data_IF_215186173424
#
_entry.id   IF_215186173424
#
_cell.length_a   1.000
_cell.length_b   1.000
_cell.length_c   1.000
_cell.angle_alpha   90.00
_cell.angle_beta   90.00
_cell.angle_gamma   90.00
#
_symmetry.space_group_name_H-M   'P 1'
#
loop_
_entity.id
_entity.type
_entity.pdbx_description
1 polymer ?
#
# COMPACT_ATOMS: atom_id res chain seq x y z
N UNK A 1 -11.08 7.30 38.12
CA UNK A 1 -10.18 7.17 37.03
C UNK A 1 -10.68 7.04 35.37
N UNK A 2 -10.80 8.10 34.43
CA UNK A 2 -10.97 7.56 33.31
C UNK A 2 -9.88 6.78 32.58
N UNK A 3 -9.53 5.17 31.86
CA UNK A 3 -8.98 4.62 31.37
C UNK A 3 -9.02 5.62 30.05
N UNK A 4 -7.43 6.22 29.72
CA UNK A 4 -7.68 7.11 27.97
C UNK A 4 -7.91 5.49 27.08
N UNK A 5 -8.31 5.51 26.59
CA UNK A 5 -8.39 4.95 25.45
C UNK A 5 -7.13 4.69 24.42
N UNK A 6 -6.20 3.92 24.44
CA UNK A 6 -5.02 4.19 23.57
C UNK A 6 -6.02 4.12 22.40
N UNK A 7 -5.38 5.29 21.76
CA UNK A 7 -5.85 5.91 20.71
C UNK A 7 -5.31 5.00 19.20
N UNK A 8 -6.02 4.15 18.66
CA UNK A 8 -5.51 2.97 17.47
C UNK A 8 -4.88 3.37 16.56
N UNK A 9 -3.92 3.78 16.42
CA UNK A 9 -3.23 4.10 15.46
C UNK A 9 -2.84 3.78 13.61
N UNK A 10 -2.95 4.10 13.16
CA UNK A 10 -2.32 3.80 11.06
C UNK A 10 -1.31 4.76 11.03
N UNK A 11 -0.19 4.54 10.87
CA UNK A 11 0.80 4.86 10.32
C UNK A 11 0.97 5.25 8.73
N UNK A 12 1.01 6.32 8.52
CA UNK A 12 0.94 6.55 6.66
C UNK A 12 2.73 6.67 6.74
N UNK A 13 3.40 6.40 5.76
CA UNK A 13 4.77 6.87 5.33
C UNK A 13 4.50 7.36 3.78
N UNK A 14 5.17 8.61 3.85
CA UNK A 14 5.75 9.54 2.75
C UNK A 14 6.64 8.95 1.74
N UNK A 15 6.14 8.57 0.25
CA UNK A 15 7.07 8.75 -0.25
C UNK A 15 7.27 9.50 -1.57
N UNK A 16 6.57 10.77 -1.27
CA UNK A 16 6.20 12.18 -2.45
C UNK A 16 4.94 11.77 -3.17
N UNK A 17 3.86 11.22 -2.84
CA UNK A 17 2.91 11.12 -3.21
C UNK A 17 1.79 12.71 -3.02
N UNK A 18 1.40 13.14 -3.81
CA UNK A 18 0.24 14.08 -3.72
C UNK A 18 -0.81 13.99 -3.26
N UNK A 19 -0.96 12.48 -2.69
CA UNK A 19 -2.16 12.06 -2.29
C UNK A 19 -1.94 11.58 -0.75
N UNK A 20 -0.87 12.01 0.22
CA UNK A 20 -0.67 11.55 1.23
C UNK A 20 -1.56 12.18 2.39
N UNK A 21 -1.85 13.53 2.68
CA UNK A 21 -2.74 13.87 3.06
C UNK A 21 -4.16 13.51 3.10
N UNK A 22 -4.24 13.37 1.66
CA UNK A 22 -5.98 12.57 1.64
C UNK A 22 -6.15 11.41 2.18
N UNK A 23 -5.41 10.53 1.93
CA UNK A 23 -5.62 9.09 2.52
C UNK A 23 -5.61 9.28 4.34
N UNK A 24 -4.44 10.16 4.45
CA UNK A 24 -4.53 10.03 6.11
C UNK A 24 -5.93 10.98 6.61
N UNK A 25 -6.35 12.04 5.66
CA UNK A 25 -8.07 12.51 6.47
C UNK A 25 -8.88 11.64 5.96
N UNK A 26 -9.07 10.73 5.15
CA UNK A 26 -9.91 9.94 4.80
C UNK A 26 -10.22 8.99 6.06
N UNK A 27 -8.45 8.32 6.12
CA UNK A 27 -8.52 7.48 7.21
C UNK A 27 -9.74 7.94 8.69
N UNK A 28 -8.99 9.25 8.87
CA UNK A 28 -9.54 9.71 10.29
C UNK A 28 -11.00 10.17 10.36
N UNK A 29 -11.62 10.45 8.81
CA UNK A 29 -12.92 10.41 8.35
C UNK A 29 -13.95 9.02 8.98
N UNK A 30 -13.08 8.01 8.80
CA UNK A 30 -13.74 6.92 9.33
C UNK A 30 -13.28 6.30 10.85
N UNK A 31 -13.03 7.70 11.84
CA UNK A 31 -13.14 7.26 12.82
C UNK A 31 -11.80 6.76 13.47
N UNK A 32 -10.67 7.00 12.57
CA UNK A 32 -9.50 6.12 12.95
C UNK A 32 -8.47 6.86 13.15
N UNK A 33 -7.58 7.26 13.54
CA UNK A 33 -6.73 8.06 14.06
C UNK A 33 -5.75 7.79 13.26
N UNK A 34 -4.90 8.83 12.35
CA UNK A 34 -3.79 8.44 11.50
C UNK A 34 -2.50 9.79 11.53
N UNK A 35 -1.26 9.25 11.31
CA UNK A 35 -0.35 10.33 11.46
C UNK A 35 0.61 10.01 9.89
N UNK A 36 0.63 10.99 9.30
CA UNK A 36 1.70 10.76 8.36
C UNK A 36 2.99 11.28 8.90
N UNK A 37 4.17 10.70 8.39
CA UNK A 37 6.02 10.68 8.72
C UNK A 37 6.08 10.23 7.74
N UNK A 38 7.73 10.82 7.34
CA UNK A 38 8.54 10.68 6.61
C UNK A 38 9.11 9.06 6.77
N UNK A 39 9.15 8.95 5.72
CA UNK A 39 9.78 7.30 5.07
C UNK A 39 11.41 7.10 5.48
N UNK A 40 11.79 8.10 6.42
CA UNK A 40 12.98 7.63 6.57
C UNK A 40 12.97 7.67 8.80
N UNK A 41 11.47 7.29 8.70
CA UNK A 41 11.49 6.91 10.16
C UNK A 41 11.75 5.55 10.72
N UNK A 42 12.46 5.68 11.35
CA UNK A 42 13.53 4.35 11.87
C UNK A 42 12.40 3.60 12.78
N UNK A 43 12.66 2.12 12.67
CA UNK A 43 12.33 1.11 13.19
C UNK A 43 11.85 0.82 14.46
N UNK A 44 12.79 1.64 15.53
CA UNK A 44 12.09 1.68 17.33
C UNK A 44 11.81 2.85 17.34
N UNK A 45 11.60 4.05 16.63
CA UNK A 45 10.34 4.85 16.77
C UNK A 45 8.99 4.24 16.17
N UNK A 46 8.57 3.30 15.41
CA UNK A 46 7.38 2.77 15.07
C UNK A 46 7.29 1.70 15.78
N UNK A 47 8.09 0.84 16.38
CA UNK A 47 7.81 0.13 17.78
C UNK A 47 7.53 0.97 19.33
N UNK A 48 7.93 2.10 19.36
CA UNK A 48 7.33 2.86 20.00
C UNK A 48 5.84 3.79 19.83
N UNK A 49 5.86 4.01 19.02
CA UNK A 49 4.49 4.21 18.30
C UNK A 49 2.87 3.43 18.32
N UNK A 50 3.75 1.85 18.10
CA UNK A 50 2.65 0.44 18.46
C UNK A 50 1.40 1.00 16.97
N UNK A 51 1.72 1.33 15.77
CA UNK A 51 0.59 1.44 15.12
C UNK A 51 -0.22 0.28 15.05
N UNK A 52 -1.53 0.20 14.76
CA UNK A 52 -1.87 -1.19 14.50
C UNK A 52 -2.31 -1.37 12.96
N UNK A 53 -1.23 -0.42 12.02
CA UNK A 53 -1.48 -0.95 10.75
C UNK A 53 -0.61 0.68 9.96
N UNK A 54 0.23 -0.03 8.72
CA UNK A 54 1.45 0.84 8.38
C UNK A 54 1.02 1.06 6.92
N UNK A 55 0.65 2.35 6.33
CA UNK A 55 0.35 2.30 4.65
C UNK A 55 1.51 3.00 4.01
N UNK A 56 2.00 2.55 3.05
CA UNK A 56 3.27 2.83 2.25
C UNK A 56 2.45 3.86 1.17
N UNK A 57 2.35 5.08 1.35
CA UNK A 57 2.07 5.78 0.37
C UNK A 57 2.46 5.16 -1.35
N UNK A 58 2.16 6.00 -2.32
CA UNK A 58 2.55 6.14 -3.55
C UNK A 58 3.23 7.38 -3.48
N UNK A 59 4.47 7.27 -4.66
CA UNK A 59 5.29 8.23 -5.24
C UNK A 59 5.53 8.48 -6.46
N UNK A 60 5.75 9.35 -7.54
CA UNK A 60 6.17 9.62 -8.48
C UNK A 60 7.38 8.97 -9.26
N UNK A 61 8.35 7.98 -8.69
CA UNK A 61 10.11 7.78 -8.94
C UNK A 61 9.08 6.40 -9.33
N UNK A 62 10.04 5.71 -10.04
CA UNK A 62 10.43 4.61 -9.86
C UNK A 62 11.08 3.76 -8.76
N UNK A 63 10.92 2.20 -8.39
CA UNK A 63 11.96 2.19 -7.64
C UNK A 63 12.99 1.54 -8.04
N UNK A 64 13.22 1.51 -9.03
CA UNK A 64 14.87 1.18 -9.78
C UNK A 64 15.66 2.44 -9.97
N UNK A 65 14.73 4.19 -9.90
CA UNK A 65 15.80 5.10 -9.91
C UNK A 65 17.18 5.66 -9.00
N UNK A 66 17.55 5.88 -9.71
CA UNK A 66 19.02 6.12 -8.52
C UNK A 66 18.45 7.34 -7.50
N UNK A 67 18.85 6.67 -6.27
CA UNK A 67 18.10 7.90 -5.44
C UNK A 67 16.14 7.88 -4.64
N UNK A 68 15.36 6.60 -5.46
CA UNK A 68 15.03 6.67 -5.13
C UNK A 68 14.46 5.96 -3.77
N UNK A 69 13.08 6.91 -2.99
CA UNK A 69 12.65 6.23 -1.61
C UNK A 69 12.53 4.82 -1.39
N UNK A 70 13.16 4.27 -0.06
CA UNK A 70 13.03 3.28 0.58
C UNK A 70 12.78 2.82 1.52
N UNK A 71 12.73 1.86 2.21
CA UNK A 71 12.43 2.02 4.01
C UNK A 71 13.02 0.94 4.28
N UNK A 72 13.13 1.03 5.80
CA UNK A 72 13.54 -0.83 6.35
C UNK A 72 13.14 -1.72 6.23
N UNK A 73 13.35 -2.56 5.66
CA UNK A 73 12.98 -3.98 5.20
C UNK A 73 12.27 -4.81 6.94
N UNK A 74 12.63 -4.62 7.59
CA UNK A 74 12.41 -5.10 9.10
C UNK A 74 11.46 -4.44 9.03
N UNK A 75 10.27 -3.01 8.56
CA UNK A 75 9.20 -2.95 8.85
C UNK A 75 7.88 -3.93 8.48
N UNK A 76 8.63 -5.19 7.81
CA UNK A 76 7.71 -5.93 7.34
C UNK A 76 7.68 -7.33 8.22
N UNK A 77 8.43 -7.01 9.67
CA UNK A 77 8.77 -8.18 10.31
C UNK A 77 7.90 -7.70 11.79
N UNK A 78 7.44 -7.17 12.05
CA UNK A 78 7.19 -6.57 13.01
C UNK A 78 5.95 -6.92 13.97
N UNK A 79 5.45 -7.60 12.87
CA UNK A 79 3.83 -8.12 12.74
C UNK A 79 2.92 -7.09 13.23
N UNK A 80 2.92 -6.06 12.31
CA UNK A 80 2.08 -5.42 11.87
C UNK A 80 1.55 -5.23 10.46
N UNK A 81 -0.05 -5.29 10.09
CA UNK A 81 -0.60 -4.94 9.11
C UNK A 81 0.17 -4.09 7.89
N UNK A 82 0.96 -4.67 6.83
CA UNK A 82 1.41 -3.38 5.83
C UNK A 82 0.26 -3.64 4.80
N UNK A 83 0.39 -2.24 4.00
CA UNK A 83 -0.35 -1.85 3.05
C UNK A 83 0.21 -1.03 1.71
N UNK A 84 0.90 -1.24 0.81
CA UNK A 84 1.59 -0.59 -0.18
C UNK A 84 0.62 -0.32 -1.27
N UNK A 85 0.82 0.75 -1.19
CA UNK A 85 -0.09 1.81 -2.85
C UNK A 85 0.51 2.45 -3.89
N UNK A 86 0.42 1.89 -4.88
CA UNK A 86 1.06 1.91 -5.91
C UNK A 86 2.75 2.18 -5.88
N UNK A 87 3.04 2.96 -5.96
CA UNK A 87 4.62 3.19 -5.21
C UNK A 87 5.32 2.27 -4.23
N UNK A 88 4.54 2.10 -3.34
CA UNK A 88 4.40 1.49 -1.97
C UNK A 88 4.28 -0.14 -2.44
N UNK A 89 3.52 -0.47 -3.32
CA UNK A 89 3.01 -2.04 -3.93
C UNK A 89 4.34 -2.18 -4.36
N UNK A 90 5.17 -1.85 -5.56
CA UNK A 90 6.51 -1.59 -6.23
C UNK A 90 7.58 -2.27 -4.92
N UNK A 91 7.59 -0.95 -4.09
CA UNK A 91 8.56 -1.13 -3.16
C UNK A 91 8.85 -2.41 -2.60
N UNK A 92 7.56 -2.68 -2.08
CA UNK A 92 7.50 -4.21 -1.12
C UNK A 92 7.57 -5.42 -1.90
N UNK A 93 7.10 -4.71 -3.33
CA UNK A 93 7.71 -6.19 -4.02
C UNK A 93 9.22 -6.54 -4.27
N UNK A 94 9.54 -5.40 -4.36
CA UNK A 94 11.10 -5.40 -4.64
C UNK A 94 11.86 -5.79 -3.77
N UNK A 95 11.65 -5.44 -2.54
CA UNK A 95 11.99 -5.27 -1.10
C UNK A 95 12.14 -6.99 -0.80
N UNK A 96 10.69 -7.59 -0.97
CA UNK A 96 10.82 -8.80 -0.04
C UNK A 96 11.10 -10.18 -2.01
N UNK A 97 11.56 -9.75 -2.98
CA UNK A 97 12.06 -10.80 -3.89
C UNK A 97 10.88 -10.73 -5.19
N UNK A 98 10.06 -10.26 -5.58
CA UNK A 98 9.50 -10.47 -6.45
C UNK A 98 10.42 -8.99 -7.39
N UNK A 99 9.40 -9.00 -8.78
CA UNK A 99 10.06 -8.13 -10.00
C UNK A 99 9.37 -6.83 -10.29
N UNK A 100 9.59 -5.15 -10.64
CA UNK A 100 8.77 -4.46 -10.99
C UNK A 100 9.40 -4.34 -12.41
N UNK A 101 9.28 -3.85 -13.61
CA UNK A 101 9.61 -3.59 -14.81
C UNK A 101 9.21 -2.26 -15.52
N UNK A 102 9.76 -1.51 -15.85
CA UNK A 102 8.97 -0.54 -16.64
C UNK A 102 7.93 -0.71 -17.53
N UNK A 103 6.61 -0.31 -17.27
CA UNK A 103 5.74 -0.45 -18.42
C UNK A 103 5.75 0.08 -19.66
N UNK A 104 5.82 -0.30 -20.54
CA UNK A 104 5.91 -0.36 -22.00
C UNK A 104 4.77 0.69 -22.67
N UNK A 105 3.76 1.09 -21.61
CA UNK A 105 2.80 2.13 -22.01
C UNK A 105 2.52 2.96 -20.17
N UNK A 106 2.43 3.90 -19.91
CA UNK A 106 1.90 4.23 -18.78
C UNK A 106 0.24 4.04 -18.72
N UNK A 107 0.06 3.65 -17.81
CA UNK A 107 -1.39 3.90 -17.26
C UNK A 107 -1.56 4.80 -16.22
N UNK A 108 -2.26 5.63 -16.72
CA UNK A 108 -3.35 6.77 -16.07
C UNK A 108 -4.36 6.86 -16.12
N UNK A 109 -5.57 6.51 -15.13
CA UNK A 109 -6.98 7.31 -15.47
C UNK A 109 -7.87 5.60 -15.07
N UNK A 110 -9.57 5.77 -15.27
CA UNK A 110 -9.71 5.21 -14.90
C UNK A 110 -9.85 3.44 -15.18
N UNK A 111 -9.84 2.31 -14.48
CA UNK A 111 -9.23 1.00 -15.05
C UNK A 111 -10.74 0.31 -14.17
N UNK A 112 -10.67 -1.19 -14.20
CA UNK A 112 -11.69 -2.00 -13.75
C UNK A 112 -10.87 -2.88 -13.64
N UNK A 113 -11.04 -3.38 -12.39
CA UNK A 113 -10.18 -4.06 -11.59
C UNK A 113 -11.52 -5.66 -11.53
N UNK A 114 -11.18 -6.40 -11.30
CA UNK A 114 -11.77 -7.79 -10.61
C UNK A 114 -11.32 -8.18 -9.38
N UNK A 115 -12.12 -7.99 -8.43
CA UNK A 115 -11.21 -8.26 -7.07
C UNK A 115 -11.75 -9.92 -6.55
N UNK A 116 -11.16 -10.53 -5.90
CA UNK A 116 -11.47 -11.97 -5.34
C UNK A 116 -12.01 -11.46 -3.73
N UNK A 117 -13.19 -11.95 -3.12
CA UNK A 117 -13.75 -11.37 -2.03
C UNK A 117 -12.22 -12.11 -1.03
N UNK A 118 -11.94 -11.20 -0.43
CA UNK A 118 -10.74 -11.19 0.66
C UNK A 118 -10.96 -10.54 1.58
N UNK A 119 -9.68 -10.43 2.68
CA UNK A 119 -9.88 -9.21 3.92
C UNK A 119 -10.12 -7.92 3.50
N UNK A 120 -9.23 -7.51 2.72
CA UNK A 120 -8.77 -5.70 2.08
C UNK A 120 -10.38 -6.02 1.26
N UNK A 121 -10.63 -6.58 0.45
CA UNK A 121 -12.23 -6.61 -0.14
C UNK A 121 -13.28 -7.05 0.21
N UNK A 122 -13.28 -7.23 1.17
CA UNK A 122 -14.44 -8.06 1.74
C UNK A 122 -15.89 -7.05 2.12
N UNK A 123 -16.84 -7.73 1.45
CA UNK A 123 -18.25 -6.73 1.18
C UNK A 123 -17.72 -4.95 0.32
N UNK A 124 -16.78 -5.43 -0.10
CA UNK A 124 -17.08 -4.67 -1.84
C UNK A 124 -16.82 -5.66 -2.81
N UNK A 125 -17.70 -5.18 -4.16
CA UNK A 125 -17.95 -5.82 -5.25
C UNK A 125 -16.64 -6.36 -5.86
N UNK A 126 -16.52 -7.30 -6.56
CA UNK A 126 -15.71 -8.13 -7.22
C UNK A 126 -15.62 -6.96 -8.49
N UNK A 127 -16.33 -6.77 -9.08
CA UNK A 127 -15.91 -5.74 -9.93
C UNK A 127 -15.95 -4.30 -9.80
N UNK A 128 -14.87 -3.59 -9.71
CA UNK A 128 -14.73 -2.28 -9.29
C UNK A 128 -13.94 -1.24 -10.19
N UNK A 129 -14.41 0.19 -10.42
CA UNK A 129 -13.97 1.16 -11.27
C UNK A 129 -12.68 2.16 -9.74
N UNK A 130 -11.64 1.51 -10.45
CA UNK A 130 -10.64 2.16 -9.68
C UNK A 130 -9.47 3.17 -10.52
N UNK A 131 -8.91 3.82 -10.20
CA UNK A 131 -7.61 5.29 -10.71
C UNK A 131 -6.47 4.54 -10.73
N UNK A 132 -6.04 4.34 -11.64
CA UNK A 132 -4.48 4.17 -12.23
C UNK A 132 -3.37 4.85 -12.62
N UNK A 133 -2.22 5.43 -11.51
CA UNK A 133 -1.55 6.36 -12.32
C UNK A 133 0.25 5.44 -11.76
N UNK A 134 0.57 4.74 -12.63
CA UNK A 134 1.69 3.92 -12.51
C UNK A 134 2.06 4.19 -14.25
N UNK A 135 3.84 3.94 -14.03
CA UNK A 135 4.81 3.53 -15.25
C UNK A 135 5.44 2.79 -14.90
N UNK A 136 5.88 1.78 -13.60
CA UNK A 136 5.90 1.04 -13.46
C UNK A 136 4.98 -0.44 -13.00
N UNK A 137 4.91 -1.65 -13.14
CA UNK A 137 4.10 -2.44 -13.24
C UNK A 137 5.07 -4.15 -12.52
N UNK A 138 4.56 -4.71 -11.00
CA UNK A 138 4.95 -6.07 -10.87
C UNK A 138 5.10 -6.54 -12.34
N UNK A 139 5.21 -7.76 -12.35
CA UNK A 139 5.45 -8.95 -13.28
C UNK A 139 5.61 -10.11 -12.65
N UNK A 140 6.56 -10.31 -11.02
CA UNK A 140 6.69 -11.63 -10.49
C UNK A 140 6.23 -11.03 -9.16
N UNK A 141 5.30 -11.79 -8.19
CA UNK A 141 5.19 -11.54 -7.27
C UNK A 141 5.73 -12.44 -6.27
N UNK A 142 6.19 -11.76 -4.86
CA UNK A 142 7.40 -12.60 -3.74
C UNK A 142 6.38 -13.96 -3.65
N UNK A 143 7.84 -14.50 -2.80
CA UNK A 143 7.46 -16.29 -2.30
C UNK A 143 6.05 -15.91 -1.19
N UNK A 144 5.23 -16.62 -1.29
CA UNK A 144 4.18 -16.37 -0.23
C UNK A 144 2.87 -15.78 -0.42
N UNK A 145 3.28 -14.82 -1.39
CA UNK A 145 1.98 -13.65 -2.06
C UNK A 145 0.66 -14.56 -2.73
N UNK A 146 -0.02 -13.76 -3.01
CA UNK A 146 -1.25 -14.70 -3.80
C UNK A 146 -1.72 -13.06 -4.67
N UNK A 147 -2.45 -13.57 -5.56
CA UNK A 147 -2.85 -12.31 -6.53
C UNK A 147 -5.08 -12.51 -6.01
N UNK A 148 -5.18 -10.87 -5.33
CA UNK A 148 -6.73 -10.62 -5.17
C UNK A 148 -7.13 -10.24 -6.11
N UNK A 149 -6.48 -9.29 -7.00
CA UNK A 149 -7.30 -8.17 -7.66
C UNK A 149 -6.54 -8.66 -9.56
N UNK A 150 -6.90 -8.40 -10.48
CA UNK A 150 -6.24 -8.23 -11.95
C UNK A 150 -6.96 -7.04 -12.46
N UNK A 151 -6.91 -6.62 -13.51
CA UNK A 151 -7.25 -5.39 -14.27
C UNK A 151 -6.45 -6.11 -16.00
N UNK A 152 -7.61 -5.23 -16.83
CA UNK A 152 -6.96 -5.81 -18.13
C UNK A 152 -5.26 -5.55 -18.60
N UNK A 153 -5.10 -4.38 -18.27
CA UNK A 153 -3.35 -3.93 -17.97
C UNK A 153 -2.69 -4.79 -17.24
N UNK A 154 -3.11 -5.55 -16.21
CA UNK A 154 -1.84 -6.26 -15.30
C UNK A 154 -2.81 -7.43 -14.43
N UNK A 155 -1.91 -8.40 -14.47
CA UNK A 155 -2.50 -9.40 -13.76
C UNK A 155 -2.06 -9.76 -12.14
N UNK A 156 -1.96 -8.43 -11.76
CA UNK A 156 -1.09 -8.08 -10.29
C UNK A 156 -1.58 -6.46 -9.80
N UNK A 157 -2.52 -6.40 -9.84
CA UNK A 157 -3.77 -5.34 -9.58
C UNK A 157 -3.40 -4.69 -8.03
N UNK A 158 -3.94 -6.31 -7.08
CA UNK A 158 -3.53 -6.64 -6.11
C UNK A 158 -3.13 -7.84 -5.82
N UNK A 159 -2.36 -7.54 -4.97
CA UNK A 159 -1.91 -8.81 -4.39
C UNK A 159 -1.70 -8.89 -2.42
N UNK A 160 -1.35 -10.42 -1.93
CA UNK A 160 -1.33 -10.21 -0.44
C UNK A 160 -0.40 -11.31 0.36
N UNK A 161 0.09 -11.63 1.16
CA UNK A 161 0.59 -12.18 1.94
C UNK A 161 -0.11 -12.74 3.38
N UNK A 162 -1.57 -13.42 3.69
CA UNK A 162 -1.91 -13.21 4.32
C UNK A 162 -1.39 -13.67 5.82
N UNK A 163 -0.43 -14.69 5.85
CA UNK A 163 0.43 -15.39 7.09
C UNK A 163 1.32 -13.98 7.80
N UNK A 164 1.88 -12.70 6.93
CA UNK A 164 2.42 -11.72 7.21
C UNK A 164 1.86 -10.94 7.15
N UNK A 165 0.47 -10.33 6.70
CA UNK A 165 -0.34 -9.50 6.88
C UNK A 165 -0.10 -8.31 5.89
N UNK A 166 0.62 -8.59 4.84
CA UNK A 166 1.50 -7.25 3.43
C UNK A 166 0.30 -7.78 2.48
N UNK A 167 0.23 -6.44 2.31
CA UNK A 167 -1.38 -5.95 1.13
C UNK A 167 -0.27 -5.00 0.63
N UNK A 168 -0.77 -5.06 -0.93
CA UNK A 168 -0.29 -4.09 -1.96
C UNK A 168 -1.58 -3.76 -3.03
N UNK A 169 -1.53 -2.69 -3.67
CA UNK A 169 -2.02 -2.17 -4.56
C UNK A 169 -1.92 -1.42 -5.64
N UNK A 170 -2.09 -1.30 -6.66
CA UNK A 170 -1.48 -0.91 -7.53
C UNK A 170 -2.55 0.81 -8.00
N UNK A 171 -4.02 0.74 -7.37
CA UNK A 171 -4.44 1.82 -7.81
C UNK A 171 -5.10 2.52 -6.58
N UNK A 172 -5.65 3.71 -6.84
CA UNK A 172 -6.71 4.30 -5.56
C UNK A 172 -8.23 4.39 -5.60
N UNK A 173 -8.60 4.70 -5.08
CA UNK A 173 -10.06 4.18 -4.74
C UNK A 173 -10.05 5.15 -4.24
N UNK A 174 -10.45 6.39 -4.18
CA UNK A 174 -10.91 7.69 -3.17
C UNK A 174 -12.85 7.70 -3.15
N UNK A 175 -13.30 6.97 -4.17
CA UNK A 175 -14.51 7.40 -4.40
C UNK A 175 -15.75 5.85 -3.41
N UNK A 176 -14.99 5.31 -3.46
CA UNK A 176 -15.53 4.46 -2.14
C UNK A 176 -15.23 4.00 -1.16
N UNK A 177 -14.14 4.85 -0.57
CA UNK A 177 -13.69 4.91 0.75
C UNK A 177 -14.94 5.74 1.85
#
# INVERSE_FOLDING_TARGET
MEMVKEQELILVLDFGSQYNQLITRRIREMGVYSELHDHEISIEEIKRMNPKGIILSGGPNSVYEEGSFTIDPEIYNLGIPVLGICYGMQLTTKLLGGKVERANEREYGKAIINAKSDELFFGLPSEQTVWMSHSDKVIEIPEGFEVIADSPSTNYAAIEDKSRRIYGVQFLSLIHI
#
